data_IF_634268747500
#
_entry.id   IF_634268747500
#
_cell.length_a   1.000
_cell.length_b   1.000
_cell.length_c   1.000
_cell.angle_alpha   90.00
_cell.angle_beta   90.00
_cell.angle_gamma   90.00
#
_symmetry.space_group_name_H-M   'P 1'
#
loop_
_entity.id
_entity.type
_entity.pdbx_description
1 polymer ?
#
# COMPACT_ATOMS: atom_id res chain seq x y z
N UNK A 1 -27.45 -37.24 12.71
CA UNK A 1 -27.63 -35.95 12.57
C UNK A 1 -25.59 -35.61 11.90
N UNK A 2 -26.31 -35.63 10.16
CA UNK A 2 -24.40 -35.64 9.66
C UNK A 2 -23.76 -34.73 10.01
N UNK A 3 -22.47 -35.43 10.94
CA UNK A 3 -21.44 -33.83 11.29
C UNK A 3 -20.30 -34.23 9.53
N UNK A 4 -21.01 -34.39 8.65
CA UNK A 4 -20.01 -34.44 7.40
C UNK A 4 -20.53 -33.71 6.18
N UNK A 5 -21.38 -32.70 6.22
CA UNK A 5 -21.94 -32.22 5.59
C UNK A 5 -21.71 -30.43 5.93
N UNK A 6 -21.40 -30.48 7.44
CA UNK A 6 -20.59 -29.12 8.10
C UNK A 6 -19.70 -28.70 7.76
N UNK A 7 -18.62 -29.71 7.96
CA UNK A 7 -17.30 -29.60 7.93
C UNK A 7 -16.73 -29.06 6.46
N UNK A 8 -17.05 -29.24 4.99
CA UNK A 8 -16.57 -28.70 4.23
C UNK A 8 -17.09 -27.60 4.08
N UNK A 9 -18.43 -26.86 4.63
CA UNK A 9 -18.89 -25.35 4.67
C UNK A 9 -17.37 -24.71 5.24
N UNK A 10 -17.20 -25.46 6.50
CA UNK A 10 -16.11 -24.37 7.69
C UNK A 10 -14.90 -24.56 6.88
N UNK A 11 -14.39 -25.55 6.05
CA UNK A 11 -13.04 -25.37 5.23
C UNK A 11 -13.19 -24.14 3.91
N UNK A 12 -14.16 -24.45 3.50
CA UNK A 12 -14.35 -22.91 2.43
C UNK A 12 -14.55 -21.56 3.42
N UNK A 13 -15.30 -21.57 3.94
CA UNK A 13 -15.20 -19.90 5.10
C UNK A 13 -13.32 -19.85 5.27
N UNK A 14 -12.89 -20.90 5.67
CA UNK A 14 -11.76 -20.24 5.92
C UNK A 14 -10.83 -20.17 5.28
N UNK A 15 -10.57 -20.52 4.04
CA UNK A 15 -10.24 -20.70 2.93
C UNK A 15 -10.70 -18.98 2.06
N UNK A 16 -11.76 -18.94 2.38
CA UNK A 16 -12.46 -17.33 1.85
C UNK A 16 -12.08 -16.11 2.75
N UNK A 17 -11.63 -16.61 4.17
CA UNK A 17 -11.15 -15.67 5.00
C UNK A 17 -9.37 -14.96 4.94
N UNK A 18 -9.44 -16.22 4.24
CA UNK A 18 -7.65 -15.82 3.40
C UNK A 18 -7.16 -15.63 2.21
N UNK A 19 -8.62 -15.42 1.46
CA UNK A 19 -8.51 -15.21 0.02
C UNK A 19 -7.60 -16.44 -0.86
N UNK A 20 -7.30 -17.24 -0.47
CA UNK A 20 -6.11 -18.29 -0.86
C UNK A 20 -7.36 -19.54 -2.03
N UNK A 21 -8.13 -18.83 -2.64
CA UNK A 21 -8.76 -19.11 -3.80
C UNK A 21 -7.90 -18.13 -4.80
N UNK A 22 -7.57 -16.86 -4.49
CA UNK A 22 -6.93 -16.21 -5.60
C UNK A 22 -5.39 -16.21 -5.43
N UNK A 23 -5.12 -16.99 -4.45
CA UNK A 23 -3.53 -17.58 -4.14
C UNK A 23 -3.29 -18.10 -5.78
N UNK A 24 -2.01 -17.46 -6.61
CA UNK A 24 -1.98 -17.83 -7.50
C UNK A 24 -0.20 -18.48 -7.08
N UNK A 25 0.28 -19.46 -6.68
CA UNK A 25 1.59 -19.95 -6.26
C UNK A 25 2.74 -19.82 -7.39
N UNK A 26 2.52 -19.74 -8.56
CA UNK A 26 2.86 -19.78 -10.11
C UNK A 26 3.62 -18.39 -9.94
N UNK A 27 2.72 -17.32 -9.42
CA UNK A 27 2.94 -15.72 -9.38
C UNK A 27 3.65 -15.47 -7.88
N UNK A 28 4.90 -15.69 -7.24
CA UNK A 28 5.21 -16.01 -6.30
C UNK A 28 6.65 -15.22 -6.04
N UNK A 29 7.06 -14.71 -5.39
CA UNK A 29 9.12 -14.25 -4.91
C UNK A 29 9.27 -14.44 -3.44
N UNK A 30 10.31 -14.28 -3.43
CA UNK A 30 11.05 -14.65 -2.23
C UNK A 30 10.56 -15.82 -1.24
N UNK A 31 11.71 -16.35 0.22
CA UNK A 31 11.57 -17.37 0.67
C UNK A 31 10.19 -17.44 1.42
N UNK A 32 9.15 -16.33 1.27
CA UNK A 32 8.03 -16.14 1.84
C UNK A 32 6.71 -16.77 0.40
N UNK A 33 6.82 -16.91 0.04
CA UNK A 33 6.19 -17.19 -1.68
C UNK A 33 5.06 -15.94 -1.27
N UNK A 34 5.54 -14.57 -1.61
CA UNK A 34 4.96 -13.40 -1.14
C UNK A 34 4.19 -12.82 -3.21
N UNK A 35 3.11 -12.99 -3.33
CA UNK A 35 2.74 -12.67 -4.55
C UNK A 35 3.45 -11.67 -5.50
N UNK A 36 3.75 -11.48 -6.33
CA UNK A 36 4.17 -10.72 -7.42
C UNK A 36 3.58 -9.75 -8.36
N UNK A 37 3.59 -8.85 -8.26
CA UNK A 37 2.94 -7.63 -8.95
C UNK A 37 3.73 -7.23 -10.63
N UNK A 38 2.99 -7.12 -11.14
CA UNK A 38 3.29 -6.82 -12.71
C UNK A 38 3.98 -4.89 -12.84
N UNK A 39 4.66 -4.35 -13.54
CA UNK A 39 5.50 -3.18 -13.32
C UNK A 39 4.53 -2.62 -14.13
N UNK A 40 4.28 -0.88 -13.57
CA UNK A 40 3.50 0.41 -14.32
C UNK A 40 4.63 1.15 -14.25
N UNK A 41 3.71 1.75 -15.70
CA UNK A 41 4.47 3.34 -15.81
C UNK A 41 3.18 4.22 -15.64
N UNK A 42 2.69 5.11 -14.40
CA UNK A 42 1.57 5.98 -14.30
C UNK A 42 1.67 7.15 -13.72
N UNK A 43 1.40 7.94 -14.21
CA UNK A 43 1.66 9.03 -13.20
C UNK A 43 0.33 9.87 -12.72
N UNK A 44 -0.04 9.46 -11.42
CA UNK A 44 -1.52 10.09 -10.55
C UNK A 44 -1.46 11.40 -10.73
N UNK A 45 -2.96 12.19 -11.19
CA UNK A 45 -2.72 13.64 -11.17
C UNK A 45 -3.45 14.03 -10.05
N UNK A 46 -4.03 13.08 -9.44
CA UNK A 46 -4.35 13.48 -7.40
C UNK A 46 -4.69 12.14 -7.13
N UNK A 47 -4.59 12.33 -5.81
CA UNK A 47 -5.25 10.78 -4.97
C UNK A 47 -6.04 11.59 -4.00
N UNK A 48 -6.94 10.27 -4.21
CA UNK A 48 -8.06 10.18 -2.91
C UNK A 48 -8.08 8.83 -2.26
N UNK A 49 -8.23 8.69 -1.07
CA UNK A 49 -8.66 7.78 -0.10
C UNK A 49 -9.33 6.98 -0.20
N UNK A 50 -9.16 5.49 0.22
CA UNK A 50 -10.01 4.33 -0.09
C UNK A 50 -11.36 4.56 0.48
N UNK A 51 -11.37 5.20 2.30
CA UNK A 51 -12.17 5.58 2.84
C UNK A 51 -13.38 6.42 1.79
N UNK A 52 -13.55 7.15 0.92
CA UNK A 52 -14.06 7.67 0.33
C UNK A 52 -15.09 7.35 -1.15
N UNK A 53 -14.56 6.34 -1.02
CA UNK A 53 -14.81 5.55 -2.87
C UNK A 53 -16.39 5.14 -3.21
N UNK A 54 -16.80 4.60 -1.66
CA UNK A 54 -18.30 4.56 -2.06
C UNK A 54 -19.52 5.64 -1.83
N UNK A 55 -18.83 6.81 -0.85
CA UNK A 55 -19.41 7.98 -0.54
C UNK A 55 -19.43 9.23 -1.45
N UNK A 56 -18.27 9.47 -1.80
CA UNK A 56 -18.18 10.39 -2.84
C UNK A 56 -16.61 10.15 -3.44
N UNK A 57 -16.72 9.40 -4.49
CA UNK A 57 -16.49 8.89 -5.86
C UNK A 57 -15.77 10.30 -6.43
N UNK A 58 -14.09 10.21 -6.47
CA UNK A 58 -13.55 10.85 -7.68
C UNK A 58 -12.30 9.82 -8.32
N UNK A 59 -13.66 9.56 -9.34
CA UNK A 59 -13.05 8.52 -10.51
C UNK A 59 -11.75 9.12 -11.41
N UNK A 60 -11.94 10.03 -11.20
CA UNK A 60 -10.22 11.15 -11.97
C UNK A 60 -8.78 11.12 -11.38
N UNK A 61 -9.26 10.61 -9.94
CA UNK A 61 -8.56 9.93 -8.67
C UNK A 61 -7.92 8.82 -8.84
N UNK A 62 -6.69 8.78 -8.39
CA UNK A 62 -5.95 7.34 -8.11
C UNK A 62 -6.20 7.25 -6.79
N UNK A 63 -6.77 6.53 -6.38
CA UNK A 63 -7.15 5.59 -5.06
C UNK A 63 -5.63 5.33 -4.59
N UNK A 64 -5.42 5.95 -2.78
CA UNK A 64 -4.19 5.65 -2.14
C UNK A 64 -4.83 4.57 -0.40
N UNK A 65 -4.10 4.24 0.05
CA UNK A 65 -4.40 3.76 1.33
C UNK A 65 -3.63 3.80 2.27
N UNK A 66 -2.99 4.88 2.35
CA UNK A 66 -1.85 5.95 3.20
C UNK A 66 -3.32 6.01 4.25
N UNK A 67 -3.93 5.58 5.19
CA UNK A 67 -5.20 5.75 6.10
C UNK A 67 -5.00 5.14 6.92
N UNK A 68 -5.37 4.70 8.14
CA UNK A 68 -5.39 3.70 9.19
C UNK A 68 -5.99 2.23 8.42
N UNK A 69 -5.41 1.08 9.54
CA UNK A 69 -5.67 -0.30 8.58
C UNK A 69 -7.34 -0.31 8.44
N UNK A 70 -7.91 0.15 9.77
CA UNK A 70 -9.76 -0.24 10.13
C UNK A 70 -10.69 0.49 9.43
N UNK A 71 -10.02 1.65 8.29
CA UNK A 71 -10.47 2.22 7.18
C UNK A 71 -10.81 1.85 6.26
N UNK A 72 -9.83 0.62 5.80
CA UNK A 72 -9.92 -0.10 4.67
C UNK A 72 -10.00 -1.81 4.68
N UNK A 73 -9.22 -2.63 5.92
CA UNK A 73 -9.43 -4.03 6.26
C UNK A 73 -10.50 -4.09 5.46
N UNK A 74 -12.13 -3.71 5.27
CA UNK A 74 -12.81 -3.81 4.41
C UNK A 74 -12.70 -4.59 3.01
N UNK A 75 -11.88 -4.26 2.51
CA UNK A 75 -11.24 -4.66 1.13
C UNK A 75 -10.61 -6.24 1.21
N UNK A 76 -9.54 -6.11 2.46
CA UNK A 76 -9.16 -7.52 2.99
C UNK A 76 -10.21 -8.50 3.02
N UNK A 77 -11.47 -8.05 3.47
CA UNK A 77 -12.98 -8.88 4.25
C UNK A 77 -13.86 -9.34 2.63
N UNK A 78 -14.21 -8.82 1.73
CA UNK A 78 -14.78 -8.34 0.85
C UNK A 78 -13.97 -7.71 -0.30
N UNK A 79 -12.79 -8.80 -1.37
CA UNK A 79 -12.50 -8.00 -2.19
C UNK A 79 -13.00 -7.66 -3.11
N UNK A 80 -13.72 -9.22 -3.75
CA UNK A 80 -14.82 -9.09 -5.12
C UNK A 80 -15.35 -7.41 -4.59
N UNK A 81 -16.62 -7.22 -3.90
CA UNK A 81 -17.41 -6.29 -3.77
C UNK A 81 -16.67 -5.00 -3.98
N UNK A 82 -15.29 -5.13 -3.24
CA UNK A 82 -14.66 -3.50 -3.07
C UNK A 82 -14.19 -3.14 -4.87
N UNK A 83 -13.56 -4.41 -4.94
CA UNK A 83 -12.29 -4.31 -6.02
C UNK A 83 -13.23 -3.88 -7.43
N UNK A 84 -14.85 -4.42 -7.50
CA UNK A 84 -15.80 -3.85 -8.67
C UNK A 84 -16.07 -2.24 -8.38
N UNK A 85 -16.06 -1.91 -6.71
CA UNK A 85 -15.92 -0.03 -7.15
C UNK A 85 -14.96 0.44 -7.68
N UNK A 86 -13.51 -0.32 -7.31
CA UNK A 86 -12.42 0.48 -8.12
C UNK A 86 -12.18 0.94 -9.95
N UNK A 87 -13.23 -0.19 -10.42
CA UNK A 87 -13.18 -0.14 -11.40
C UNK A 87 -13.30 1.29 -12.78
N UNK A 88 -14.10 2.00 -12.23
CA UNK A 88 -13.87 3.13 -12.81
C UNK A 88 -13.10 4.47 -12.31
N UNK A 89 -11.85 3.79 -11.51
CA UNK A 89 -10.80 4.84 -11.12
C UNK A 89 -9.60 4.90 -12.14
N UNK A 90 -9.19 5.91 -11.93
CA UNK A 90 -8.17 5.84 -13.12
C UNK A 90 -6.54 5.13 -12.77
N UNK A 91 -6.47 5.10 -11.53
CA UNK A 91 -5.69 3.48 -10.87
C UNK A 91 -5.63 3.29 -9.56
N UNK A 92 -5.24 2.66 -8.72
CA UNK A 92 -5.32 2.32 -7.42
C UNK A 92 -4.09 1.70 -6.88
N UNK A 93 -3.72 2.17 -5.39
CA UNK A 93 -2.46 1.90 -5.10
C UNK A 93 -2.62 0.66 -4.18
N UNK A 94 -1.73 -0.07 -3.87
CA UNK A 94 -1.69 -1.70 -3.46
C UNK A 94 -2.11 -1.02 -2.05
N UNK A 95 -2.69 -2.06 -1.25
CA UNK A 95 -3.47 -1.69 0.16
C UNK A 95 -1.59 -1.25 1.04
N UNK A 96 -2.15 -0.30 1.78
CA UNK A 96 -0.70 -0.05 2.61
C UNK A 96 -0.68 -0.58 4.22
N UNK A 97 -1.01 -1.64 4.76
CA UNK A 97 -1.88 -2.51 5.87
C UNK A 97 -0.19 -2.27 6.77
N UNK A 98 -0.42 -1.84 7.54
CA UNK A 98 0.12 -1.15 9.11
C UNK A 98 1.56 -2.04 9.14
N UNK A 99 2.90 -1.28 9.13
CA UNK A 99 4.42 -1.70 9.51
C UNK A 99 4.38 -1.62 10.71
N UNK A 100 4.43 -1.53 12.12
CA UNK A 100 5.46 -1.51 13.26
C UNK A 100 6.75 -1.33 13.86
N UNK A 101 7.89 -1.33 14.03
CA UNK A 101 8.92 -1.07 14.68
C UNK A 101 8.87 -2.54 15.58
N UNK A 102 7.82 -2.41 16.10
CA UNK A 102 7.10 -3.30 17.82
C UNK A 102 6.46 -4.30 16.98
N UNK A 103 6.17 -4.29 16.00
CA UNK A 103 5.31 -5.16 15.43
C UNK A 103 6.03 -6.75 15.46
N UNK A 104 5.41 -7.76 15.90
CA UNK A 104 6.19 -9.14 15.60
C UNK A 104 6.35 -9.35 14.04
N UNK A 105 7.46 -9.74 13.48
CA UNK A 105 8.03 -10.19 12.32
C UNK A 105 6.84 -11.15 11.63
N UNK A 106 6.31 -12.01 11.94
CA UNK A 106 5.04 -12.56 11.30
C UNK A 106 4.05 -11.88 11.31
N UNK A 107 3.96 -10.87 11.58
CA UNK A 107 2.27 -9.87 11.48
C UNK A 107 3.30 -9.06 10.12
N UNK A 108 4.18 -8.46 10.24
CA UNK A 108 4.38 -7.87 9.50
C UNK A 108 4.68 -8.65 7.93
N UNK A 109 4.59 -9.16 7.77
CA UNK A 109 5.10 -10.40 7.27
C UNK A 109 3.71 -10.43 5.95
N UNK A 110 2.62 -10.84 7.78
CA UNK A 110 0.85 -11.03 7.48
C UNK A 110 0.49 -10.05 6.47
N UNK A 111 1.35 -8.62 6.97
CA UNK A 111 0.25 -7.26 6.30
C UNK A 111 1.18 -7.15 4.67
N UNK A 112 2.47 -7.89 4.54
CA UNK A 112 2.73 -7.38 3.39
C UNK A 112 2.56 -8.19 2.51
N UNK A 113 1.91 -9.78 3.09
CA UNK A 113 1.29 -11.01 1.81
C UNK A 113 0.06 -10.15 1.64
N UNK A 114 -0.47 -9.60 2.46
CA UNK A 114 -2.11 -9.21 2.36
C UNK A 114 -1.54 -8.08 1.20
N UNK A 115 -1.04 -7.09 1.16
CA UNK A 115 -1.17 -5.87 0.04
C UNK A 115 -0.70 -6.24 -1.47
N UNK A 116 0.39 -7.36 -1.26
CA UNK A 116 0.25 -8.32 -2.65
C UNK A 116 -0.63 -9.15 -3.37
N UNK A 117 -1.00 -10.04 -2.33
CA UNK A 117 -2.60 -10.41 -2.10
C UNK A 117 -3.67 -9.60 -3.55
N UNK A 118 -3.54 -8.96 -2.68
CA UNK A 118 -4.96 -7.75 -3.14
C UNK A 118 -4.51 -6.72 -4.46
N UNK A 119 -3.02 -6.31 -4.42
CA UNK A 119 -2.48 -6.23 -5.40
C UNK A 119 -2.73 -7.21 -6.73
N UNK A 120 -2.34 -7.81 -6.47
CA UNK A 120 -2.10 -8.83 -7.69
C UNK A 120 -4.19 -9.41 -8.11
N UNK A 121 -4.97 -9.62 -7.14
CA UNK A 121 -6.30 -9.04 -7.61
C UNK A 121 -6.68 -8.27 -8.64
N UNK A 122 -6.28 -7.12 -8.03
CA UNK A 122 -6.59 -5.81 -8.43
C UNK A 122 -6.18 -5.56 -10.03
N UNK A 123 -4.85 -6.83 -10.37
CA UNK A 123 -4.25 -6.23 -11.59
C UNK A 123 -4.89 -7.75 -12.65
N UNK A 124 -5.28 -8.48 -11.92
CA UNK A 124 -6.42 -9.75 -12.69
C UNK A 124 -7.90 -9.27 -13.35
N UNK A 125 -8.26 -8.10 -12.59
CA UNK A 125 -9.43 -7.01 -12.41
C UNK A 125 -9.02 -6.21 -14.08
N UNK A 126 -7.85 -6.27 -13.73
CA UNK A 126 -7.02 -5.49 -15.67
C UNK A 126 -7.32 -3.55 -15.00
N UNK A 127 -7.10 -3.79 -13.97
CA UNK A 127 -6.61 -2.13 -13.15
C UNK A 127 -5.34 -1.61 -13.14
N UNK A 128 -4.96 -0.44 -13.60
CA UNK A 128 -3.41 0.09 -13.20
C UNK A 128 -3.31 -0.05 -12.18
N UNK A 129 -2.43 -0.67 -11.49
CA UNK A 129 -1.96 -0.89 -9.99
C UNK A 129 -0.67 -0.31 -9.78
N UNK A 130 -0.46 0.57 -8.91
CA UNK A 130 0.76 1.01 -8.23
C UNK A 130 1.05 0.78 -7.13
N UNK A 131 2.16 -0.38 -6.99
CA UNK A 131 2.61 -1.04 -5.68
C UNK A 131 2.92 0.29 -4.68
N UNK A 132 2.30 -0.38 -3.59
CA UNK A 132 3.16 0.90 -1.89
C UNK A 132 3.71 -0.39 -1.31
N UNK A 133 5.30 0.70 -1.47
CA UNK A 133 6.23 -0.37 -0.80
C UNK A 133 6.03 0.49 0.69
N UNK A 134 6.29 -0.42 1.77
CA UNK A 134 6.33 0.06 3.12
C UNK A 134 7.01 -0.50 3.98
N UNK A 135 8.00 -0.50 5.15
CA UNK A 135 9.09 -1.10 5.92
C UNK A 135 8.49 -0.65 7.11
N UNK A 136 9.15 -1.91 8.21
CA UNK A 136 9.38 -1.01 9.59
C UNK A 136 11.04 -0.91 9.89
N UNK A 137 11.77 -2.09 10.79
CA UNK A 137 13.27 -1.88 10.47
C UNK A 137 13.87 -2.69 9.25
N UNK A 138 14.97 -3.02 9.85
CA UNK A 138 15.67 -3.75 9.08
C UNK A 138 15.59 -5.21 8.54
N UNK A 139 15.13 -6.00 9.79
CA UNK A 139 14.27 -7.30 9.83
C UNK A 139 13.49 -7.08 8.48
N UNK A 140 12.54 -6.45 8.51
CA UNK A 140 11.41 -6.45 7.07
C UNK A 140 11.99 -6.42 5.87
N UNK A 141 13.09 -5.76 5.58
CA UNK A 141 13.80 -5.78 4.21
C UNK A 141 14.19 -7.32 3.65
N UNK A 142 14.06 -8.41 4.71
CA UNK A 142 14.33 -9.40 4.11
C UNK A 142 12.98 -10.36 3.32
N UNK A 143 11.87 -9.52 3.34
CA UNK A 143 10.79 -9.64 2.71
C UNK A 143 9.70 -8.31 2.48
N UNK A 144 9.84 -7.34 2.56
CA UNK A 144 8.88 -6.37 2.39
C UNK A 144 9.11 -5.90 0.53
N UNK A 145 10.31 -5.54 0.39
CA UNK A 145 10.36 -5.71 -1.36
C UNK A 145 10.33 -6.79 -2.14
N UNK A 146 10.07 -8.26 -1.22
CA UNK A 146 9.78 -9.28 -2.51
C UNK A 146 8.29 -8.75 -3.26
N UNK A 147 8.76 -9.71 -4.12
CA UNK A 147 6.77 -9.74 -5.16
C UNK A 147 6.53 -7.90 -5.65
N UNK A 148 7.82 -6.93 -5.54
CA UNK A 148 7.79 -6.02 -6.33
C UNK A 148 8.32 -5.55 -7.35
N UNK A 149 7.55 -5.08 -8.17
CA UNK A 149 8.41 -5.43 -9.74
C UNK A 149 9.20 -4.51 -9.44
N UNK A 150 10.28 -4.59 -10.50
CA UNK A 150 11.21 -3.56 -11.01
C UNK A 150 11.31 -2.71 -12.06
N UNK A 151 11.94 -1.45 -11.84
CA UNK A 151 11.94 -0.60 -13.08
C UNK A 151 10.31 0.32 -13.11
N UNK A 152 9.02 0.03 -11.90
CA UNK A 152 7.79 0.28 -11.98
C UNK A 152 7.98 1.64 -11.56
N UNK A 153 6.54 2.79 -11.45
CA UNK A 153 6.46 3.36 -10.73
C UNK A 153 5.76 2.92 -9.71
N UNK A 154 6.25 3.56 -7.95
CA UNK A 154 5.70 2.84 -7.06
C UNK A 154 5.75 4.03 -5.75
N UNK A 155 4.61 3.60 -4.81
CA UNK A 155 4.46 4.72 -3.98
C UNK A 155 4.46 4.43 -2.32
N UNK A 156 5.59 5.15 -1.97
CA UNK A 156 5.40 5.89 -0.47
C UNK A 156 5.08 6.75 -0.06
N UNK A 157 5.45 6.48 1.83
CA UNK A 157 4.47 7.19 2.53
C UNK A 157 5.84 8.39 3.36
N UNK A 158 5.67 9.59 4.15
CA UNK A 158 6.21 9.98 4.77
C UNK A 158 5.64 10.70 5.90
N UNK A 159 4.53 10.00 5.74
CA UNK A 159 3.34 10.43 7.12
C UNK A 159 3.78 9.71 8.38
N UNK A 160 4.29 10.64 8.93
CA UNK A 160 4.45 10.16 10.62
C UNK A 160 6.00 10.10 11.48
N UNK A 161 7.35 10.72 10.34
CA UNK A 161 8.67 10.29 9.68
C UNK A 161 9.26 11.88 10.47
N UNK A 162 8.56 12.50 9.50
CA UNK A 162 8.97 14.07 10.01
C UNK A 162 9.73 14.70 11.22
N UNK A 163 8.98 13.93 12.17
CA UNK A 163 9.21 14.49 13.69
C UNK A 163 9.77 14.34 14.27
N UNK A 164 10.75 12.93 13.93
CA UNK A 164 11.67 11.89 14.65
C UNK A 164 12.51 11.80 13.94
N UNK A 165 14.31 12.22 14.42
CA UNK A 165 15.47 11.85 13.25
C UNK A 165 15.49 10.43 13.39
N UNK A 166 15.29 9.19 14.19
CA UNK A 166 14.93 7.92 14.32
C UNK A 166 14.31 7.24 13.09
N UNK A 167 13.21 8.06 13.09
CA UNK A 167 11.97 7.38 12.29
C UNK A 167 12.75 7.64 10.53
N UNK A 168 13.05 9.16 10.65
CA UNK A 168 13.47 9.51 9.62
C UNK A 168 15.38 8.59 9.17
N UNK A 169 15.79 8.28 9.55
CA UNK A 169 17.20 7.52 9.23
C UNK A 169 16.75 6.46 8.90
N UNK A 170 15.44 5.51 9.50
CA UNK A 170 14.43 4.25 9.43
C UNK A 170 14.26 4.39 7.20
N UNK A 171 13.33 5.28 7.30
CA UNK A 171 12.74 5.97 5.76
C UNK A 171 13.90 6.08 5.21
N UNK A 172 14.70 6.50 5.56
CA UNK A 172 16.18 6.79 4.12
C UNK A 172 16.63 5.65 4.08
N UNK A 173 17.18 4.60 5.07
CA UNK A 173 17.79 3.54 5.02
C UNK A 173 16.49 2.49 4.31
N UNK A 174 15.32 2.50 4.42
CA UNK A 174 14.52 1.74 3.71
C UNK A 174 14.10 2.17 2.15
N UNK A 175 14.33 3.44 1.79
CA UNK A 175 14.22 4.23 0.24
C UNK A 175 16.01 3.81 -0.30
N UNK A 176 16.93 3.86 0.42
CA UNK A 176 18.15 3.17 -0.34
C UNK A 176 18.04 1.69 -0.49
N UNK A 177 17.16 1.07 0.61
CA UNK A 177 17.42 -0.96 0.33
C UNK A 177 16.06 -0.83 -0.95
N UNK A 178 14.87 0.24 -1.20
CA UNK A 178 14.02 0.02 -2.52
C UNK A 178 14.88 -0.05 -3.25
N UNK A 179 15.46 1.60 -3.64
CA UNK A 179 16.29 1.80 -4.86
C UNK A 179 17.46 0.84 -5.29
N UNK A 180 17.97 0.36 -4.24
CA UNK A 180 18.71 -0.81 -4.62
C UNK A 180 18.07 -2.19 -5.19
N UNK A 181 17.62 -2.86 -5.03
CA UNK A 181 16.27 -4.12 -5.01
C UNK A 181 15.85 -3.62 -6.27
N UNK A 182 14.72 -2.44 -5.84
CA UNK A 182 13.73 -2.98 -6.97
C UNK A 182 14.11 -1.60 -8.43
N UNK A 183 15.20 -0.55 -7.98
CA UNK A 183 15.38 0.13 -9.13
C UNK A 183 14.23 0.99 -9.54
N UNK A 184 13.19 1.71 -9.22
CA UNK A 184 12.08 2.18 -9.71
C UNK A 184 12.35 3.01 -10.39
N UNK A 185 11.52 3.44 -11.45
CA UNK A 185 11.30 4.03 -12.46
C UNK A 185 11.05 5.80 -11.95
N UNK A 186 10.01 5.41 -11.16
CA UNK A 186 9.62 6.69 -10.43
C UNK A 186 8.99 6.20 -9.08
N UNK A 187 9.31 7.17 -7.99
CA UNK A 187 8.40 7.26 -6.67
C UNK A 187 7.80 8.39 -6.51
N UNK A 188 5.96 8.09 -6.25
CA UNK A 188 5.70 8.33 -5.52
C UNK A 188 5.47 9.12 -4.39
N UNK A 189 4.97 10.04 -3.73
CA UNK A 189 5.73 10.39 -2.02
C UNK A 189 4.31 11.19 -1.34
N UNK A 190 3.59 10.03 -0.44
CA UNK A 190 2.68 11.18 -0.52
C UNK A 190 2.53 11.61 0.98
N UNK A 191 2.39 12.55 1.73
CA UNK A 191 2.66 13.31 3.26
C UNK A 191 3.76 14.41 3.17
N UNK A 192 3.94 14.94 1.99
CA UNK A 192 4.58 16.06 1.76
C UNK A 192 6.29 15.92 1.34
N UNK A 193 6.59 16.68 0.90
CA UNK A 193 8.34 16.51 0.35
C UNK A 193 9.48 16.89 1.67
N UNK A 194 10.66 16.04 1.31
CA UNK A 194 11.61 15.69 2.79
C UNK A 194 13.10 15.90 1.78
N UNK A 195 13.90 16.24 2.49
CA UNK A 195 15.34 16.27 2.17
C UNK A 195 15.71 14.79 1.88
N UNK A 196 16.13 14.72 0.44
CA UNK A 196 16.19 13.43 0.29
C UNK A 196 16.79 12.80 -0.81
N UNK A 197 18.24 12.45 -1.33
CA UNK A 197 18.80 12.10 -2.73
C UNK A 197 18.25 11.03 -3.11
N UNK A 198 17.23 11.31 -4.29
CA UNK A 198 17.17 10.01 -4.92
C UNK A 198 17.63 9.67 -6.13
N UNK A 199 18.94 9.82 -5.91
CA UNK A 199 19.45 8.98 -7.09
C UNK A 199 19.78 9.36 -8.49
N UNK A 200 18.75 10.68 -8.84
CA UNK A 200 18.38 11.18 -10.23
C UNK A 200 16.86 10.09 -10.75
N UNK A 201 16.22 9.45 -9.72
CA UNK A 201 14.84 9.15 -9.66
C UNK A 201 14.05 10.13 -9.96
N UNK A 202 12.82 10.11 -11.15
CA UNK A 202 12.05 10.45 -11.03
C UNK A 202 10.73 11.07 -9.75
N UNK A 203 10.85 11.69 -8.55
CA UNK A 203 9.95 11.98 -7.52
C UNK A 203 8.42 12.83 -8.06
N UNK A 204 7.63 12.55 -7.68
CA UNK A 204 6.61 13.45 -7.52
C UNK A 204 5.51 13.41 -6.36
N UNK A 205 5.45 14.10 -5.91
CA UNK A 205 4.92 14.63 -4.33
C UNK A 205 3.57 14.97 -4.23
N UNK A 206 2.81 14.00 -3.17
CA UNK A 206 1.16 14.31 -3.15
C UNK A 206 1.00 14.94 -1.59
N UNK A 207 0.75 16.09 -1.12
CA UNK A 207 0.28 16.32 0.14
C UNK A 207 -1.19 15.38 1.00
N UNK A 208 -1.03 15.55 1.48
CA UNK A 208 -1.92 15.01 3.03
C UNK A 208 -2.73 16.22 3.42
N UNK A 209 -4.17 15.98 2.33
CA UNK A 209 -5.10 16.80 2.89
C UNK A 209 -5.54 17.51 4.17
N UNK A 210 -5.29 15.92 4.99
CA UNK A 210 -4.89 16.70 7.36
C UNK A 210 -4.17 17.20 7.15
N UNK A 211 -2.92 17.26 7.12
CA UNK A 211 -1.85 17.73 7.34
C UNK A 211 -1.62 19.84 6.34
N UNK A 212 -2.24 19.35 5.34
CA UNK A 212 -2.51 20.74 4.42
C UNK A 212 -4.16 21.83 5.20
N UNK A 213 -4.94 20.92 5.48
CA UNK A 213 -5.66 21.98 6.69
C UNK A 213 -4.98 22.17 8.00
N UNK A 214 -4.37 21.32 8.41
CA UNK A 214 -3.91 22.10 9.70
C UNK A 214 -2.84 23.24 9.61
N UNK A 215 -2.00 22.95 8.58
CA UNK A 215 -1.21 24.15 8.60
C UNK A 215 -1.97 25.34 8.03
N UNK A 216 -2.96 25.34 7.10
CA UNK A 216 -3.73 26.55 6.74
C UNK A 216 -4.30 27.39 8.14
N UNK A 217 -4.57 26.59 9.22
CA UNK A 217 -5.39 26.39 10.14
C UNK A 217 -4.11 27.35 11.43
N UNK A 218 -3.07 27.14 11.53
CA UNK A 218 -1.76 27.49 12.00
C UNK A 218 -1.45 28.85 11.60
N UNK A 219 -1.68 29.05 10.30
CA UNK A 219 -0.94 29.83 9.62
C UNK A 219 -2.50 31.31 9.66
N UNK A 220 -3.68 30.50 9.87
CA UNK A 220 -5.21 31.78 10.11
C UNK A 220 -4.89 32.11 11.35
N UNK A 221 -4.55 31.15 12.66
CA UNK A 221 -4.50 31.93 13.78
C UNK A 221 -3.02 32.96 14.24
N UNK A 222 -1.85 32.17 13.18
CA UNK A 222 -0.88 33.85 13.26
C UNK A 222 -0.90 34.26 12.82
N UNK A 223 -2.05 34.72 11.25
CA UNK A 223 -3.06 36.18 10.96
C UNK A 223 -3.78 36.85 11.82
N UNK A 224 -4.51 36.30 12.88
CA UNK A 224 -4.99 36.93 13.80
C UNK A 224 -4.72 37.67 14.94
N UNK A 225 -2.95 37.17 15.43
CA UNK A 225 -1.95 37.72 16.54
C UNK A 225 -1.96 38.95 15.73
#
# INVERSE_FOLDING_TARGET
MDNLTTKPYHRQNTINQYNLLDYDATRTDGKYNLPTLEPVDHVPKKLQGFNYVLNKPDYSATVHFFLDDYQFERIWKRPDFYLEKLADFDCVLTPDFSLYTDMPIAMQLWNTYRSRLIGQMMQNWGYTVIPTVSWANKESHDFCFDGLPKHSTVAISTVGIKQRKERFELWKDGVDTMIKKIAPKRILVYGGEVDYDYKGIEVIYFGNDTTERMDKWAVEEQALE
#
